data_IF_261801315233
#
_entry.id   IF_261801315233
#
_cell.length_a   1.000
_cell.length_b   1.000
_cell.length_c   1.000
_cell.angle_alpha   90.00
_cell.angle_beta   90.00
_cell.angle_gamma   90.00
#
_symmetry.space_group_name_H-M   'P 1'
#
loop_
_entity.id
_entity.type
_entity.pdbx_description
1 polymer ?
#
# COMPACT_ATOMS: atom_id res chain seq x y z
N UNK A 1 27.69 -3.46 59.06
CA UNK A 1 27.26 -2.37 59.07
C UNK A 1 25.43 -2.31 58.82
N UNK A 2 24.56 -2.57 59.42
CA UNK A 2 23.73 -2.03 60.33
C UNK A 2 23.13 -0.95 59.79
N UNK A 3 21.59 -1.44 59.28
CA UNK A 3 20.47 -0.65 59.54
C UNK A 3 20.54 1.05 58.74
N UNK A 4 19.38 1.76 57.86
CA UNK A 4 18.17 1.06 58.37
C UNK A 4 16.92 1.92 57.24
N UNK A 5 15.78 1.78 57.46
CA UNK A 5 14.44 1.71 56.93
C UNK A 5 13.88 3.21 57.80
N UNK A 6 12.88 4.02 57.11
CA UNK A 6 11.81 4.59 57.97
C UNK A 6 10.43 4.43 57.39
N UNK A 7 9.48 3.91 57.79
CA UNK A 7 8.58 4.44 57.72
C UNK A 7 7.65 5.60 58.70
N UNK A 8 6.49 5.71 57.54
CA UNK A 8 5.67 7.09 58.80
C UNK A 8 4.34 7.03 57.47
N UNK A 9 2.84 5.71 57.26
CA UNK A 9 2.25 6.34 58.16
C UNK A 9 1.56 7.89 57.91
N UNK A 10 0.62 8.99 57.83
CA UNK A 10 -0.87 7.96 57.84
C UNK A 10 -2.24 8.89 57.55
N UNK A 11 -3.07 8.00 56.98
CA UNK A 11 -4.31 8.34 57.32
C UNK A 11 -4.91 9.48 55.57
N UNK A 12 -6.26 8.75 55.36
CA UNK A 12 -8.05 9.75 54.69
C UNK A 12 -8.00 11.00 54.37
N UNK A 13 -8.90 10.89 53.20
CA UNK A 13 -9.95 11.37 53.36
C UNK A 13 -10.78 11.29 52.04
N UNK A 14 -11.78 10.96 52.30
CA UNK A 14 -12.99 10.74 51.17
C UNK A 14 -13.54 12.00 50.49
N UNK A 15 -13.99 11.88 49.13
CA UNK A 15 -14.37 13.22 49.13
C UNK A 15 -15.05 12.77 47.20
N UNK A 16 -16.59 11.90 46.98
CA UNK A 16 -17.17 11.64 46.19
C UNK A 16 -17.77 13.38 45.94
N UNK A 17 -17.87 13.32 44.17
CA UNK A 17 -18.61 14.47 43.45
C UNK A 17 -19.25 13.46 42.56
N UNK A 18 -20.45 13.41 42.22
CA UNK A 18 -20.94 13.52 41.11
C UNK A 18 -21.18 14.47 40.25
N UNK A 19 -21.09 14.57 38.58
CA UNK A 19 -21.19 15.52 37.82
C UNK A 19 -22.33 14.73 36.57
N UNK A 20 -24.02 14.89 36.98
CA UNK A 20 -24.88 14.62 35.93
C UNK A 20 -24.37 16.27 34.76
N UNK A 21 -24.33 15.65 33.63
CA UNK A 21 -24.72 16.68 32.59
C UNK A 21 -25.88 15.69 31.32
N UNK A 22 -26.84 16.44 31.48
CA UNK A 22 -28.32 15.83 30.52
C UNK A 22 -28.07 16.50 29.45
N UNK A 23 -28.22 15.07 28.53
CA UNK A 23 -28.44 15.66 27.00
C UNK A 23 -30.55 15.50 26.98
N UNK A 24 -30.02 16.72 26.47
CA UNK A 24 -31.76 17.19 25.92
C UNK A 24 -32.44 16.23 24.59
N UNK A 25 -33.26 15.38 24.70
CA UNK A 25 -34.08 15.13 23.51
C UNK A 25 -35.47 15.69 22.93
N UNK A 26 -34.61 16.31 21.68
CA UNK A 26 -35.80 17.35 21.40
C UNK A 26 -36.78 16.32 20.41
N UNK A 27 -38.20 16.02 20.73
CA UNK A 27 -38.78 15.28 20.09
C UNK A 27 -40.12 15.97 19.06
N UNK A 28 -40.81 15.86 18.13
CA UNK A 28 -41.88 16.28 17.49
C UNK A 28 -41.48 17.22 16.10
N UNK A 29 -42.05 16.82 15.44
CA UNK A 29 -43.41 16.55 14.68
C UNK A 29 -43.64 16.10 13.87
N UNK A 30 -45.35 15.05 13.71
CA UNK A 30 -45.51 14.04 12.50
C UNK A 30 -46.21 15.36 11.59
N UNK A 31 -46.51 14.93 10.31
CA UNK A 31 -47.99 15.64 9.60
C UNK A 31 -48.20 14.18 9.08
N UNK A 32 -49.68 14.25 8.42
CA UNK A 32 -49.87 12.75 7.96
C UNK A 32 -50.88 13.04 6.68
N UNK A 33 -51.04 12.01 5.61
CA UNK A 33 -52.19 12.01 4.83
C UNK A 33 -51.74 12.09 3.14
N UNK A 34 -51.83 11.22 2.33
CA UNK A 34 -53.17 10.39 2.18
C UNK A 34 -53.07 9.76 1.23
N UNK A 35 -53.86 8.47 1.43
CA UNK A 35 -53.69 7.20 0.48
C UNK A 35 -55.26 7.43 -0.77
N UNK A 36 -54.71 7.48 -1.87
CA UNK A 36 -55.80 7.14 -2.79
C UNK A 36 -55.73 5.80 -3.43
N UNK A 37 -56.95 4.38 -3.26
CA UNK A 37 -56.92 3.81 -4.72
C UNK A 37 -57.54 4.13 -5.63
N UNK A 38 -57.16 3.62 -6.66
CA UNK A 38 -58.07 3.31 -8.09
C UNK A 38 -57.76 1.63 -8.51
N UNK A 39 -59.20 1.10 -8.33
CA UNK A 39 -59.14 -0.02 -9.16
C UNK A 39 -60.06 0.45 -10.85
N UNK A 40 -59.02 -0.39 -11.56
CA UNK A 40 -59.77 -0.62 -12.70
C UNK A 40 -58.74 -1.70 -13.67
N UNK A 41 -60.10 -3.06 -13.83
CA UNK A 41 -60.00 -4.12 -14.33
C UNK A 41 -58.87 -4.34 -15.58
N UNK A 42 -59.00 -6.09 -15.31
CA UNK A 42 -58.62 -7.34 -16.31
C UNK A 42 -59.37 -7.27 -17.44
N UNK A 43 -58.06 -7.44 -18.35
CA UNK A 43 -58.80 -7.94 -19.59
C UNK A 43 -57.20 -9.01 -20.40
N UNK A 44 -57.76 -10.06 -20.07
CA UNK A 44 -56.54 -11.48 -20.12
C UNK A 44 -56.43 -11.10 -21.72
N UNK A 45 -54.95 -11.01 -22.13
CA UNK A 45 -54.55 -11.88 -23.26
C UNK A 45 -53.36 -12.79 -23.01
N UNK A 46 -53.81 -14.20 -23.32
CA UNK A 46 -53.13 -15.12 -23.09
C UNK A 46 -51.47 -15.28 -24.43
N UNK A 47 -50.46 -15.25 -23.49
CA UNK A 47 -49.31 -14.80 -24.12
C UNK A 47 -48.61 -16.00 -23.48
N UNK A 48 -48.00 -16.83 -24.26
CA UNK A 48 -47.35 -19.01 -23.86
C UNK A 48 -46.34 -18.29 -23.00
N UNK A 49 -46.53 -19.24 -21.77
CA UNK A 49 -45.37 -18.98 -21.24
C UNK A 49 -43.81 -19.51 -21.91
N UNK A 50 -43.16 -19.04 -22.51
CA UNK A 50 -41.57 -19.81 -22.88
C UNK A 50 -41.29 -19.58 -21.44
N UNK A 51 -41.07 -21.17 -21.52
CA UNK A 51 -40.28 -20.99 -20.06
C UNK A 51 -38.54 -20.58 -20.37
N UNK A 52 -38.37 -19.79 -19.31
CA UNK A 52 -36.95 -18.80 -19.82
C UNK A 52 -36.16 -19.83 -19.20
N UNK A 53 -35.11 -20.44 -19.60
CA UNK A 53 -33.62 -21.46 -19.76
C UNK A 53 -33.45 -20.56 -18.98
N UNK A 54 -32.71 -21.63 -17.50
CA UNK A 54 -31.76 -20.78 -16.65
C UNK A 54 -31.38 -20.04 -16.41
N UNK A 55 -30.87 -18.47 -16.54
CA UNK A 55 -29.31 -18.03 -16.81
C UNK A 55 -28.89 -18.52 -16.30
N UNK A 56 -27.28 -19.09 -17.01
CA UNK A 56 -26.14 -19.50 -16.58
C UNK A 56 -25.95 -18.01 -15.70
N UNK A 57 -25.73 -18.53 -14.50
CA UNK A 57 -24.91 -17.89 -13.38
C UNK A 57 -23.46 -17.50 -14.23
N UNK A 58 -22.75 -16.47 -15.51
CA UNK A 58 -21.70 -16.43 -15.66
C UNK A 58 -21.27 -15.67 -14.26
N UNK A 59 -20.04 -16.15 -14.22
CA UNK A 59 -19.03 -15.86 -12.66
C UNK A 59 -19.15 -14.38 -12.96
N UNK A 60 -19.31 -13.86 -12.08
CA UNK A 60 -19.14 -12.02 -11.79
C UNK A 60 -17.85 -11.53 -12.17
N UNK A 61 -17.10 -10.89 -12.97
CA UNK A 61 -15.82 -11.08 -13.28
C UNK A 61 -15.50 -9.58 -12.65
N UNK A 62 -14.21 -9.40 -12.18
CA UNK A 62 -13.74 -8.01 -12.01
C UNK A 62 -12.46 -8.10 -12.57
N UNK A 63 -11.21 -7.39 -12.38
CA UNK A 63 -9.82 -7.11 -12.89
C UNK A 63 -8.38 -7.14 -11.74
N UNK A 64 -7.61 -7.64 -12.24
CA UNK A 64 -6.06 -7.13 -11.55
C UNK A 64 -5.08 -6.41 -12.69
N UNK A 65 -4.54 -5.63 -11.87
CA UNK A 65 -3.53 -5.15 -12.92
C UNK A 65 -2.46 -4.84 -12.22
N UNK A 66 -1.75 -4.80 -13.11
CA UNK A 66 -0.27 -4.56 -12.79
C UNK A 66 0.43 -3.48 -13.97
N UNK A 67 1.89 -3.06 -13.20
CA UNK A 67 2.14 -1.82 -14.50
C UNK A 67 3.59 -2.55 -14.65
N UNK A 68 4.05 -2.21 -15.52
CA UNK A 68 5.49 -2.53 -15.63
C UNK A 68 6.30 -1.50 -15.68
N UNK A 69 7.73 -1.69 -15.55
CA UNK A 69 8.70 -0.92 -15.44
C UNK A 69 8.96 -0.19 -16.24
N UNK A 70 8.97 0.01 -17.67
CA UNK A 70 9.76 -0.25 -19.13
C UNK A 70 9.74 1.25 -19.45
N UNK A 71 10.59 1.52 -20.18
CA UNK A 71 10.98 2.96 -21.22
C UNK A 71 9.49 3.55 -22.31
N UNK A 72 9.06 2.41 -21.97
CA UNK A 72 7.54 2.78 -22.72
C UNK A 72 6.48 2.07 -21.51
N UNK A 73 5.83 2.18 -20.48
CA UNK A 73 5.38 2.18 -19.46
C UNK A 73 3.71 1.64 -19.97
N UNK A 74 3.53 0.43 -19.54
CA UNK A 74 2.27 -0.32 -19.75
C UNK A 74 1.64 -0.88 -18.39
N UNK A 75 0.13 -0.57 -18.58
CA UNK A 75 -0.78 -1.49 -18.03
C UNK A 75 -1.05 -2.82 -18.12
N UNK A 76 -1.17 -3.88 -17.54
CA UNK A 76 -1.14 -5.09 -18.02
C UNK A 76 -2.25 -5.29 -17.35
N UNK A 77 -3.66 -5.98 -18.05
CA UNK A 77 -4.79 -6.21 -17.59
C UNK A 77 -5.04 -7.82 -17.48
N UNK A 78 -5.77 -8.07 -16.08
CA UNK A 78 -5.97 -9.30 -16.17
C UNK A 78 -7.60 -9.55 -15.44
N UNK A 79 -8.53 -10.74 -16.37
CA UNK A 79 -9.82 -10.67 -16.44
C UNK A 79 -9.48 -11.79 -14.82
N UNK A 80 -10.23 -11.08 -13.84
CA UNK A 80 -10.46 -11.70 -12.86
C UNK A 80 -11.80 -12.58 -11.99
N UNK A 81 -11.99 -13.60 -11.99
CA UNK A 81 -12.92 -14.88 -11.54
C UNK A 81 -13.02 -14.36 -10.42
N UNK A 82 -14.49 -13.93 -10.17
CA UNK A 82 -14.58 -13.68 -8.65
C UNK A 82 -14.56 -14.46 -7.60
N UNK A 83 -15.24 -15.57 -7.90
CA UNK A 83 -15.63 -16.98 -7.62
C UNK A 83 -14.25 -17.84 -7.21
N UNK A 84 -13.35 -18.09 -8.08
CA UNK A 84 -11.73 -18.99 -8.10
C UNK A 84 -11.18 -17.71 -7.62
N UNK A 85 -10.80 -16.86 -7.83
CA UNK A 85 -9.46 -16.09 -7.95
C UNK A 85 -8.65 -15.99 -8.97
N UNK A 86 -9.23 -16.65 -10.03
CA UNK A 86 -8.09 -17.15 -11.09
C UNK A 86 -8.09 -15.98 -11.95
N UNK A 87 -6.83 -15.67 -12.51
CA UNK A 87 -6.34 -14.90 -13.63
C UNK A 87 -6.58 -15.43 -15.50
N UNK A 88 -6.89 -14.51 -15.94
CA UNK A 88 -6.61 -14.57 -16.84
C UNK A 88 -6.27 -13.39 -17.98
N UNK A 89 -5.14 -13.24 -18.95
CA UNK A 89 -4.59 -12.04 -19.50
C UNK A 89 -5.37 -11.49 -20.79
N UNK A 90 -5.57 -10.65 -20.59
CA UNK A 90 -6.53 -9.70 -21.32
C UNK A 90 -5.87 -8.88 -22.48
N UNK A 91 -5.10 -7.69 -22.34
CA UNK A 91 -4.44 -7.56 -22.98
C UNK A 91 -3.30 -6.40 -21.87
N UNK A 92 -2.30 -5.23 -22.67
CA UNK A 92 -2.23 -4.23 -22.21
C UNK A 92 -2.46 -2.96 -22.87
N UNK A 93 -1.77 -1.96 -21.91
CA UNK A 93 -2.54 -0.31 -22.52
C UNK A 93 -1.15 0.46 -21.92
N UNK A 94 -0.75 1.61 -22.97
CA UNK A 94 0.37 2.57 -22.73
C UNK A 94 -0.60 3.50 -21.27
N UNK A 95 0.67 3.44 -20.59
CA UNK A 95 0.65 4.35 -19.55
C UNK A 95 0.75 5.62 -20.13
N UNK A 96 1.52 6.07 -21.29
CA UNK A 96 1.84 7.47 -21.78
C UNK A 96 3.08 7.82 -21.05
N UNK A 97 3.84 7.50 -19.69
CA UNK A 97 4.79 7.51 -19.27
C UNK A 97 6.02 6.52 -19.34
N UNK A 98 7.08 6.79 -18.88
CA UNK A 98 8.05 5.72 -18.84
C UNK A 98 8.35 5.16 -17.05
N UNK A 99 8.97 3.95 -17.02
CA UNK A 99 9.28 3.71 -15.94
C UNK A 99 10.64 4.14 -15.21
N UNK A 100 11.21 3.79 -14.08
CA UNK A 100 12.31 4.40 -13.46
C UNK A 100 13.72 3.57 -14.25
N UNK A 101 14.41 4.08 -14.82
CA UNK A 101 15.68 3.27 -15.67
C UNK A 101 17.05 3.45 -14.68
N UNK A 102 17.50 2.25 -13.83
CA UNK A 102 18.23 1.90 -13.08
C UNK A 102 19.71 1.29 -13.43
N UNK A 103 20.58 2.33 -13.49
CA UNK A 103 22.06 1.88 -14.15
C UNK A 103 22.87 1.01 -13.04
N UNK A 104 22.74 0.18 -13.00
CA UNK A 104 24.03 -0.71 -11.96
C UNK A 104 23.61 0.01 -10.58
N UNK A 105 23.30 -1.71 -10.00
CA UNK A 105 22.70 -1.00 -8.48
C UNK A 105 23.91 -1.18 -7.84
N UNK A 106 23.92 -0.18 -7.01
CA UNK A 106 25.34 -0.08 -6.29
C UNK A 106 24.04 0.10 -5.10
N UNK A 107 24.60 0.07 -3.81
CA UNK A 107 23.49 0.06 -2.41
C UNK A 107 23.29 1.27 -1.87
N UNK A 108 22.99 2.06 -2.74
CA UNK A 108 22.81 3.40 -2.93
C UNK A 108 21.56 3.84 -3.37
N UNK A 109 21.68 3.06 -4.73
CA UNK A 109 20.44 3.07 -5.65
C UNK A 109 19.37 1.38 -5.02
N UNK A 110 18.08 1.82 -5.86
CA UNK A 110 16.95 0.53 -5.58
C UNK A 110 17.55 -0.36 -6.04
N UNK A 111 17.39 -1.90 -5.71
CA UNK A 111 17.91 -3.20 -6.23
C UNK A 111 17.00 -2.53 -7.35
N UNK A 112 17.66 -3.47 -8.55
CA UNK A 112 17.12 -3.67 -9.67
C UNK A 112 15.79 -4.75 -10.16
N UNK A 113 15.50 -5.08 -8.93
CA UNK A 113 13.93 -6.39 -8.69
C UNK A 113 12.98 -5.56 -7.81
N UNK A 114 13.24 -4.63 -7.57
CA UNK A 114 12.32 -3.41 -7.09
C UNK A 114 13.06 -2.17 -7.35
N UNK A 115 12.56 -1.87 -8.25
CA UNK A 115 12.65 -0.42 -9.04
C UNK A 115 12.18 0.57 -8.40
N UNK A 116 10.95 0.52 -7.70
CA UNK A 116 10.13 1.82 -7.02
C UNK A 116 10.49 1.68 -5.59
N UNK A 117 10.64 0.85 -4.28
CA UNK A 117 10.55 0.56 -3.24
C UNK A 117 9.59 0.92 -2.42
N UNK A 118 8.72 1.06 -3.18
CA UNK A 118 7.49 1.68 -2.39
C UNK A 118 6.38 0.47 -2.64
N UNK A 119 5.20 0.76 -2.07
CA UNK A 119 3.93 0.38 -2.05
C UNK A 119 3.22 1.38 -2.84
N UNK A 120 1.91 0.90 -3.22
CA UNK A 120 0.86 2.17 -4.08
C UNK A 120 1.37 2.41 -5.12
N UNK A 121 2.15 2.22 -6.11
CA UNK A 121 2.30 2.84 -7.21
C UNK A 121 1.85 2.94 -8.37
N UNK A 122 0.42 1.57 -8.21
CA UNK A 122 -1.09 1.54 -8.84
C UNK A 122 -1.83 1.48 -7.80
N UNK A 123 -2.77 2.49 -8.54
CA UNK A 123 -4.10 2.45 -7.05
C UNK A 123 -5.28 2.45 -8.03
N UNK A 124 -6.36 2.13 -7.67
CA UNK A 124 -7.73 2.16 -8.31
C UNK A 124 -8.54 2.69 -7.26
N UNK A 125 -9.71 3.86 -7.71
CA UNK A 125 -9.98 4.90 -7.28
C UNK A 125 -11.32 4.76 -7.76
N UNK A 126 -12.36 4.41 -7.40
CA UNK A 126 -13.80 4.16 -7.90
C UNK A 126 -13.65 3.42 -9.38
N UNK A 127 -14.05 3.82 -10.46
CA UNK A 127 -14.11 3.81 -11.98
C UNK A 127 -12.51 4.29 -12.28
N UNK A 128 -11.41 4.52 -11.96
CA UNK A 128 -10.73 5.38 -12.45
C UNK A 128 -9.21 4.36 -11.67
N UNK A 129 -7.88 4.31 -12.68
CA UNK A 129 -7.24 3.61 -12.48
C UNK A 129 -5.96 4.61 -12.69
N UNK A 130 -5.05 4.64 -11.34
CA UNK A 130 -3.55 5.66 -11.82
C UNK A 130 -2.69 4.73 -11.62
N UNK A 131 -1.36 5.31 -11.81
CA UNK A 131 -0.56 5.10 -12.12
C UNK A 131 0.75 5.54 -12.34
N UNK A 132 1.74 5.70 -11.09
CA UNK A 132 3.08 6.34 -11.21
C UNK A 132 4.15 6.27 -12.57
N UNK A 133 4.27 7.29 -13.17
CA UNK A 133 5.60 7.02 -14.01
C UNK A 133 7.03 7.86 -13.68
N UNK A 134 7.75 6.76 -13.07
CA UNK A 134 8.57 7.35 -12.41
C UNK A 134 10.34 7.67 -13.28
N UNK A 135 9.84 6.86 -14.40
CA UNK A 135 11.18 7.48 -14.86
C UNK A 135 10.78 8.69 -16.31
N UNK A 136 9.73 9.51 -16.06
CA UNK A 136 8.97 10.78 -16.69
C UNK A 136 8.52 11.47 -15.77
N UNK A 137 8.37 11.24 -14.57
CA UNK A 137 8.18 12.01 -13.50
C UNK A 137 6.87 12.20 -13.44
N UNK A 138 5.74 11.63 -13.82
CA UNK A 138 4.00 12.08 -13.90
C UNK A 138 3.35 10.63 -13.55
N UNK A 139 1.93 10.73 -13.49
CA UNK A 139 1.04 9.92 -13.22
C UNK A 139 -0.23 9.76 -14.40
N UNK A 140 -0.06 8.82 -15.02
CA UNK A 140 -1.36 8.20 -15.50
C UNK A 140 -2.87 7.96 -15.42
N UNK A 141 -4.29 8.55 -15.46
CA UNK A 141 -4.90 8.12 -15.22
C UNK A 141 -5.62 7.30 -16.37
N UNK A 142 -6.11 6.24 -16.11
CA UNK A 142 -7.30 5.70 -17.04
C UNK A 142 -8.72 5.97 -16.00
N UNK A 143 -9.69 5.38 -17.14
CA UNK A 143 -11.23 4.77 -16.91
C UNK A 143 -11.40 3.50 -16.99
N UNK A 144 -11.84 2.92 -15.91
CA UNK A 144 -12.27 1.49 -16.14
C UNK A 144 -13.81 1.16 -16.75
N UNK A 145 -13.50 0.42 -18.05
CA UNK A 145 -14.72 0.37 -18.64
C UNK A 145 -15.32 -0.54 -18.29
N UNK A 146 -14.50 -1.96 -18.34
CA UNK A 146 -14.97 -3.25 -17.71
C UNK A 146 -13.66 -3.92 -16.84
N UNK A 147 -14.23 -5.47 -17.02
CA UNK A 147 -13.27 -6.41 -16.47
C UNK A 147 -12.25 -6.70 -17.42
N UNK A 148 -11.70 -6.51 -18.36
CA UNK A 148 -11.36 -6.52 -19.82
C UNK A 148 -10.96 -5.25 -20.34
N UNK A 149 -11.39 -4.42 -19.57
CA UNK A 149 -10.91 -2.80 -20.86
C UNK A 149 -10.58 -1.30 -19.93
N UNK A 150 -9.84 -0.86 -20.33
CA UNK A 150 -9.89 0.25 -19.64
C UNK A 150 -9.17 1.29 -20.83
N UNK A 151 -9.60 2.65 -20.05
CA UNK A 151 -9.43 4.08 -21.06
C UNK A 151 -8.40 4.91 -21.01
N UNK A 152 -7.14 5.06 -21.71
CA UNK A 152 -6.63 5.74 -20.98
C UNK A 152 -7.11 7.25 -21.09
N UNK A 153 -7.19 8.34 -20.11
CA UNK A 153 -7.64 9.41 -20.23
C UNK A 153 -6.62 11.00 -19.94
N UNK A 154 -5.03 10.56 -19.03
CA UNK A 154 -4.45 11.36 -19.60
C UNK A 154 -3.19 10.98 -18.85
N UNK A 155 -2.14 12.22 -19.12
CA UNK A 155 -0.97 12.09 -17.92
C UNK A 155 -0.42 13.42 -17.82
N UNK A 156 -0.59 13.25 -16.53
CA UNK A 156 -0.30 14.70 -15.63
C UNK A 156 1.39 14.65 -15.05
N UNK A 157 1.99 15.84 -14.82
CA UNK A 157 3.31 16.16 -13.66
C UNK A 157 2.87 15.78 -12.84
N UNK A 158 3.69 14.67 -12.18
CA UNK A 158 3.35 14.14 -10.58
C UNK A 158 4.01 15.26 -9.61
N UNK A 159 4.63 16.58 -9.90
CA UNK A 159 4.76 17.32 -9.00
C UNK A 159 5.98 17.22 -8.12
N UNK A 160 6.98 16.20 -8.76
CA UNK A 160 8.25 16.04 -8.30
C UNK A 160 8.61 15.42 -9.21
N UNK A 161 9.98 14.72 -8.49
CA UNK A 161 10.73 13.71 -9.56
C UNK A 161 10.76 12.29 -8.59
N UNK A 162 10.63 11.34 -9.64
CA UNK A 162 10.37 9.82 -9.51
C UNK A 162 9.00 9.33 -8.42
N UNK A 163 7.87 9.54 -9.03
CA UNK A 163 6.85 9.33 -8.17
C UNK A 163 7.03 7.92 -7.95
N UNK A 164 6.33 7.65 -6.29
CA UNK A 164 6.86 5.98 -6.38
C UNK A 164 5.23 5.80 -5.42
N UNK A 165 4.58 6.73 -4.93
CA UNK A 165 3.14 5.94 -4.17
C UNK A 165 2.03 6.65 -4.66
N UNK A 166 0.27 6.47 -4.26
CA UNK A 166 -0.39 7.47 -4.37
C UNK A 166 -1.21 6.80 -3.10
N UNK A 167 -1.71 7.93 -2.95
CA UNK A 167 -2.75 7.90 -1.71
C UNK A 167 -4.05 8.28 -2.39
N UNK A 168 -5.31 8.06 -1.92
CA UNK A 168 -6.64 8.23 -2.72
C UNK A 168 -7.57 8.35 -1.62
N UNK A 169 -8.50 9.41 -0.94
CA UNK A 169 -9.71 9.70 -0.52
C UNK A 169 -10.68 10.36 -1.19
N UNK A 170 -11.84 9.80 -1.14
CA UNK A 170 -12.78 10.23 -2.19
C UNK A 170 -12.47 10.85 -3.27
N UNK A 171 -12.42 12.37 -3.40
CA UNK A 171 -11.68 13.01 -4.76
C UNK A 171 -10.34 13.59 -3.79
N UNK A 172 -9.49 13.18 -3.26
CA UNK A 172 -8.32 13.52 -2.87
C UNK A 172 -7.14 12.37 -3.63
N UNK A 173 -6.12 13.14 -4.28
CA UNK A 173 -5.66 12.44 -4.75
C UNK A 173 -4.22 13.18 -4.17
N UNK A 174 -3.21 12.25 -3.73
CA UNK A 174 -1.91 12.62 -2.92
C UNK A 174 -0.84 11.40 -4.03
N UNK A 175 0.50 12.09 -4.19
CA UNK A 175 1.44 11.82 -5.34
C UNK A 175 2.73 11.77 -4.19
N UNK A 176 3.19 10.64 -4.07
CA UNK A 176 4.44 10.88 -3.23
C UNK A 176 5.85 10.76 -4.59
N UNK A 177 6.94 11.32 -4.08
CA UNK A 177 7.61 11.77 -5.34
C UNK A 177 9.14 11.27 -3.93
N UNK A 178 9.74 10.16 -4.51
CA UNK A 178 11.36 9.98 -3.91
C UNK A 178 12.56 10.54 -4.56
N UNK A 179 12.38 11.23 -5.62
CA UNK A 179 13.81 11.85 -6.16
C UNK A 179 13.98 12.92 -5.04
N UNK A 180 14.87 13.84 -5.87
CA UNK A 180 15.46 15.41 -5.12
C UNK A 180 15.28 15.19 -3.55
N UNK A 181 14.09 15.98 -2.95
CA UNK A 181 14.49 16.32 -1.76
C UNK A 181 13.32 15.39 -1.22
N UNK A 182 12.43 14.08 -2.26
CA UNK A 182 11.36 14.02 -1.79
C UNK A 182 10.50 14.94 -1.84
N UNK A 183 9.22 15.02 -1.96
CA UNK A 183 7.68 15.49 -2.40
C UNK A 183 6.55 14.95 -2.23
N UNK A 184 5.66 15.70 -1.84
CA UNK A 184 3.92 15.15 -1.94
C UNK A 184 3.19 16.67 -2.83
N UNK A 185 2.70 15.84 -4.02
CA UNK A 185 1.75 16.44 -4.74
C UNK A 185 0.02 16.28 -4.29
N UNK A 186 -0.09 17.09 -4.31
CA UNK A 186 -1.94 17.26 -4.37
C UNK A 186 -2.48 17.68 -5.37
N UNK A 187 -3.80 16.43 -5.68
CA UNK A 187 -4.92 16.37 -6.89
C UNK A 187 -6.09 16.27 -6.28
N UNK A 188 -7.00 16.74 -7.17
CA UNK A 188 -8.79 17.08 -7.26
C UNK A 188 -8.65 15.47 -8.14
N UNK A 189 -8.95 14.13 -8.05
CA UNK A 189 -9.89 13.56 -9.06
C UNK A 189 -11.11 13.64 -9.47
N UNK A 190 -11.68 13.74 -10.57
CA UNK A 190 -12.61 13.97 -11.08
C UNK A 190 -13.30 12.82 -11.29
N UNK A 191 -13.85 11.94 -11.07
CA UNK A 191 -14.91 10.78 -11.03
C UNK A 191 -15.20 10.10 -12.00
N UNK A 192 -16.67 11.30 -12.60
CA UNK A 192 -17.04 11.29 -13.74
C UNK A 192 -15.81 10.93 -15.01
N UNK A 193 -14.83 11.65 -15.30
CA UNK A 193 -14.07 11.78 -16.27
C UNK A 193 -12.57 10.74 -15.87
N UNK A 194 -12.20 10.90 -14.70
CA UNK A 194 -11.49 10.18 -14.03
C UNK A 194 -9.79 11.40 -14.17
N UNK A 195 -10.42 12.82 -14.65
CA UNK A 195 -9.11 13.13 -14.96
C UNK A 195 -8.56 14.10 -13.28
N UNK A 196 -7.25 13.87 -13.36
CA UNK A 196 -6.56 15.08 -12.16
C UNK A 196 -6.12 16.65 -12.56
N UNK A 197 -6.86 17.32 -11.67
CA UNK A 197 -6.29 18.54 -11.48
C UNK A 197 -5.39 18.74 -10.08
N UNK A 198 -4.07 19.28 -10.33
CA UNK A 198 -3.11 20.10 -9.31
C UNK A 198 -4.45 20.97 -8.47
N UNK A 199 -4.04 20.94 -6.90
CA UNK A 199 -4.96 21.64 -6.03
C UNK A 199 -4.19 22.74 -4.92
N UNK A 200 -2.81 22.65 -5.60
CA UNK A 200 -1.63 23.04 -3.96
C UNK A 200 -0.26 22.87 -5.11
N UNK A 201 0.28 23.32 -4.43
CA UNK A 201 2.09 23.26 -4.39
C UNK A 201 2.34 21.73 -3.84
N UNK A 202 3.30 21.68 -5.00
CA UNK A 202 3.80 20.24 -3.63
C UNK A 202 4.45 20.70 -2.44
N UNK A 203 4.87 20.03 -1.66
CA UNK A 203 5.34 19.91 -0.13
C UNK A 203 6.70 18.65 -0.40
N UNK A 204 8.20 19.72 -0.01
CA UNK A 204 9.14 19.06 0.04
C UNK A 204 9.06 18.04 1.81
N UNK A 205 9.98 16.95 1.28
CA UNK A 205 10.01 16.18 2.67
C UNK A 205 11.45 16.35 3.19
N UNK A 206 12.08 17.43 2.85
CA UNK A 206 13.54 18.41 3.09
C UNK A 206 14.57 17.14 3.35
N UNK A 207 14.41 15.76 2.24
CA UNK A 207 15.34 14.76 2.96
C UNK A 207 16.67 15.42 2.00
N UNK A 208 18.07 15.45 2.78
CA UNK A 208 18.76 15.55 1.95
C UNK A 208 19.89 14.59 2.06
N UNK A 209 20.28 14.01 0.59
CA UNK A 209 21.13 13.05 0.39
C UNK A 209 22.95 13.82 0.08
N UNK A 210 23.53 14.24 1.13
CA UNK A 210 25.14 14.39 1.55
C UNK A 210 25.74 12.78 1.13
N UNK A 211 26.38 12.49 -0.53
CA UNK A 211 27.12 11.02 0.07
C UNK A 211 28.55 12.02 -0.35
N UNK A 212 29.91 11.17 0.40
CA UNK A 212 31.27 11.89 0.43
C UNK A 212 31.58 11.94 -1.22
N UNK A 213 30.76 10.99 -2.11
CA UNK A 213 30.79 11.12 -3.49
C UNK A 213 30.27 11.89 -4.35
N UNK A 214 29.39 12.98 -3.74
CA UNK A 214 29.03 13.84 -4.33
C UNK A 214 27.22 13.62 -4.49
N UNK A 215 26.02 14.38 -4.99
CA UNK A 215 24.87 14.38 -5.07
C UNK A 215 24.44 12.61 -5.80
N UNK A 216 24.13 12.04 -5.48
CA UNK A 216 23.38 10.44 -5.47
C UNK A 216 23.00 10.51 -6.85
N UNK A 217 23.08 10.15 -7.79
CA UNK A 217 21.95 9.79 -8.95
C UNK A 217 20.98 9.38 -8.21
N UNK A 218 19.74 9.92 -8.21
CA UNK A 218 18.59 9.38 -7.92
C UNK A 218 17.18 8.55 -7.74
N UNK A 219 16.76 7.32 -7.29
CA UNK A 219 16.59 7.75 -5.98
C UNK A 219 18.08 7.40 -4.84
N UNK A 220 17.58 7.84 -3.90
CA UNK A 220 18.94 7.37 -2.77
C UNK A 220 18.07 6.67 -1.95
N UNK A 221 17.62 5.27 -2.19
CA UNK A 221 16.68 4.12 -1.88
C UNK A 221 17.10 4.21 -0.14
N UNK A 222 18.27 3.89 0.62
CA UNK A 222 18.34 3.92 2.03
C UNK A 222 17.52 5.00 2.86
N UNK A 223 17.40 6.15 2.24
CA UNK A 223 17.00 7.31 3.02
C UNK A 223 15.63 7.20 2.18
N UNK A 224 14.86 7.03 1.24
CA UNK A 224 13.93 7.68 -0.09
C UNK A 224 12.45 7.22 1.04
N UNK A 225 11.58 8.01 0.86
CA UNK A 225 9.61 8.10 1.26
C UNK A 225 9.33 6.72 0.38
N UNK A 226 8.78 5.63 1.06
CA UNK A 226 8.05 4.57 1.00
C UNK A 226 7.04 4.49 0.49
N UNK A 227 5.87 4.62 1.37
CA UNK A 227 4.63 4.91 0.99
C UNK A 227 3.88 6.04 1.82
N UNK A 228 2.87 6.50 0.71
CA UNK A 228 1.85 7.39 1.31
C UNK A 228 0.19 6.84 1.38
N UNK A 229 -0.11 7.35 2.76
CA UNK A 229 -1.74 6.85 2.74
C UNK A 229 -2.67 8.06 3.74
N UNK A 230 -3.49 7.76 3.50
CA UNK A 230 -4.63 8.62 4.51
C UNK A 230 -4.62 7.68 5.84
N UNK A 231 -4.54 8.33 7.23
CA UNK A 231 -5.09 7.65 8.70
C UNK A 231 -6.28 7.75 8.82
N UNK A 232 -6.75 6.83 9.61
CA UNK A 232 -8.55 6.77 9.66
C UNK A 232 -8.77 8.37 9.94
N UNK A 233 -8.43 9.24 10.77
CA UNK A 233 -8.88 10.17 10.85
C UNK A 233 -8.85 11.23 9.52
N UNK A 234 -8.31 10.76 8.35
CA UNK A 234 -8.24 11.70 7.09
C UNK A 234 -7.02 13.02 7.01
N UNK A 235 -5.85 12.32 8.05
CA UNK A 235 -4.53 12.83 7.93
C UNK A 235 -4.07 12.07 6.72
N UNK A 236 -2.53 12.58 6.50
CA UNK A 236 -1.61 12.08 5.84
C UNK A 236 -0.71 11.52 5.98
N UNK A 237 -0.54 10.04 6.03
CA UNK A 237 1.18 9.10 6.55
C UNK A 237 1.89 9.21 5.41
N UNK A 238 3.39 9.27 5.97
CA UNK A 238 4.33 9.35 4.86
C UNK A 238 5.54 8.20 5.60
N UNK A 239 5.77 7.15 5.23
CA UNK A 239 6.82 6.33 5.73
C UNK A 239 8.61 6.69 5.24
N UNK A 240 9.43 7.09 5.86
CA UNK A 240 10.57 7.25 5.29
C UNK A 240 11.32 6.48 6.02
N UNK A 241 12.68 5.81 5.44
CA UNK A 241 13.32 4.52 5.15
C UNK A 241 14.60 4.70 6.37
N UNK A 242 15.35 6.55 6.74
CA UNK A 242 16.05 6.82 6.96
C UNK A 242 15.45 8.16 7.12
N UNK A 243 16.28 9.31 8.08
CA UNK A 243 16.06 10.08 8.20
C UNK A 243 18.22 10.47 8.07
N UNK A 244 18.24 12.43 7.12
CA UNK A 244 19.59 12.33 7.18
C UNK A 244 20.57 12.24 6.02
N UNK A 245 21.75 12.86 6.55
CA UNK A 245 22.67 12.81 5.33
C UNK A 245 23.80 11.38 5.72
N UNK A 246 23.95 10.17 4.64
CA UNK A 246 25.11 9.19 5.10
C UNK A 246 26.63 9.93 5.49
N UNK A 247 26.31 9.05 7.31
CA UNK A 247 28.01 9.22 7.65
C UNK A 247 28.85 9.34 6.39
N UNK A 248 30.10 10.08 6.63
CA UNK A 248 31.45 9.83 6.06
C UNK A 248 31.93 8.44 6.32
N UNK A 249 31.47 7.17 7.22
CA UNK A 249 32.04 5.98 7.26
C UNK A 249 31.30 5.04 6.06
N UNK A 250 30.13 5.64 5.37
CA UNK A 250 28.82 4.53 4.84
C UNK A 250 27.81 4.27 5.57
N UNK A 251 27.74 4.52 6.78
CA UNK A 251 26.22 4.67 8.09
C UNK A 251 25.39 5.34 7.75
N UNK A 252 24.49 5.19 8.16
CA UNK A 252 23.05 6.15 8.01
C UNK A 252 22.94 6.45 9.55
N UNK A 253 22.69 7.99 9.44
CA UNK A 253 22.94 8.40 10.75
C UNK A 253 22.06 8.47 11.70
N UNK A 254 20.58 8.09 11.02
CA UNK A 254 19.62 8.26 11.89
C UNK A 254 18.07 7.25 11.32
N UNK A 255 17.72 6.88 12.20
CA UNK A 255 16.07 5.96 12.32
C UNK A 255 15.43 6.18 11.52
N UNK A 256 14.53 5.37 10.51
CA UNK A 256 13.28 6.16 9.42
C UNK A 256 12.45 6.59 10.40
N UNK A 257 11.24 7.30 9.75
CA UNK A 257 10.16 7.86 10.44
C UNK A 257 8.96 7.84 10.05
N UNK A 258 7.80 7.84 10.85
CA UNK A 258 6.59 8.16 10.44
C UNK A 258 5.65 9.54 10.19
N UNK A 259 5.56 9.86 9.24
CA UNK A 259 5.56 11.48 9.01
C UNK A 259 4.20 11.64 8.93
N UNK A 260 3.34 12.11 10.21
CA UNK A 260 2.06 12.88 9.29
C UNK A 260 1.30 14.05 9.14
N UNK A 261 1.41 14.22 8.16
CA UNK A 261 0.81 15.66 7.85
C UNK A 261 -0.91 16.04 7.76
N UNK A 262 -0.80 17.10 8.69
CA UNK A 262 -2.63 17.33 8.84
C UNK A 262 -2.84 17.88 7.83
N UNK A 263 -4.40 17.56 7.16
CA UNK A 263 -4.78 18.33 6.26
C UNK A 263 -6.16 18.75 6.49
N UNK A 264 -5.86 20.05 6.01
CA UNK A 264 -7.15 21.34 6.28
C UNK A 264 -8.41 20.78 5.57
N UNK A 265 -9.41 21.55 5.64
CA UNK A 265 -10.53 21.63 5.71
C UNK A 265 -10.88 21.43 3.41
N UNK A 266 -9.84 21.50 3.08
CA UNK A 266 -9.37 21.62 1.88
C UNK A 266 -9.08 20.50 1.28
N UNK A 267 -8.45 20.13 1.84
CA UNK A 267 -7.45 19.30 1.47
C UNK A 267 -6.03 19.63 1.20
N UNK A 268 -5.72 20.27 2.08
CA UNK A 268 -4.49 20.96 1.57
C UNK A 268 -3.44 20.81 3.31
N UNK A 269 -2.27 20.85 2.65
CA UNK A 269 -1.18 21.16 3.89
C UNK A 269 0.07 21.58 3.83
N UNK A 270 0.75 21.19 4.94
CA UNK A 270 2.15 22.20 4.89
C UNK A 270 3.32 21.74 5.61
N UNK A 271 4.69 21.27 5.12
CA UNK A 271 5.50 21.06 6.23
C UNK A 271 5.34 21.94 7.92
N UNK A 272 4.64 22.77 8.01
CA UNK A 272 4.75 23.51 9.24
C UNK A 272 3.62 22.39 10.21
N UNK A 273 2.34 21.59 9.79
CA UNK A 273 1.34 20.96 9.66
C UNK A 273 2.06 19.10 10.00
N UNK A 274 3.04 18.88 9.55
CA UNK A 274 3.80 18.11 9.47
C UNK A 274 4.17 17.44 11.03
N UNK A 275 3.90 16.42 11.54
CA UNK A 275 4.28 15.28 13.05
C UNK A 275 5.42 14.28 12.43
N UNK A 276 6.27 14.12 13.08
CA UNK A 276 7.58 13.48 12.79
C UNK A 276 8.07 12.77 13.66
N UNK A 277 7.75 11.37 13.73
CA UNK A 277 8.15 10.39 14.77
C UNK A 277 9.17 9.55 14.15
N UNK A 278 10.51 9.13 14.73
CA UNK A 278 11.35 8.51 14.75
C UNK A 278 10.80 6.80 15.26
N UNK A 279 11.06 6.35 13.98
CA UNK A 279 11.03 4.82 14.40
C UNK A 279 12.06 4.02 15.08
N UNK A 280 11.54 3.23 16.81
CA UNK A 280 12.64 3.01 17.71
C UNK A 280 13.75 1.96 16.42
N UNK A 281 14.94 1.78 17.46
CA UNK A 281 15.57 0.74 16.99
C UNK A 281 15.80 0.63 15.58
N UNK A 282 16.88 1.67 15.49
CA UNK A 282 17.27 2.09 14.18
C UNK A 282 16.31 1.12 12.88
N UNK A 283 15.04 0.56 13.03
CA UNK A 283 14.67 0.12 12.04
C UNK A 283 14.13 0.96 10.44
N UNK A 284 13.64 0.49 9.57
CA UNK A 284 13.36 0.90 8.60
C UNK A 284 12.25 0.75 8.27
N UNK A 285 11.00 1.41 8.71
CA UNK A 285 9.93 1.34 7.99
C UNK A 285 9.11 1.56 6.28
N UNK A 286 9.28 0.48 6.05
CA UNK A 286 8.46 0.55 4.59
C UNK A 286 7.05 0.87 4.32
N UNK A 287 6.01 -0.24 4.41
CA UNK A 287 4.76 0.45 4.47
C UNK A 287 4.06 0.34 5.19
N UNK A 288 2.72 0.30 5.14
CA UNK A 288 2.00 0.56 6.46
C UNK A 288 0.53 -0.31 6.17
N UNK A 289 -0.82 -0.37 7.44
CA UNK A 289 -2.15 -0.83 6.85
C UNK A 289 -2.28 -0.60 8.07
N UNK A 290 -3.62 0.01 8.23
CA UNK A 290 -4.94 0.20 9.07
C UNK A 290 -5.48 -1.43 9.66
N UNK A 291 -5.62 -1.81 11.19
CA UNK A 291 -6.42 -2.64 11.24
C UNK A 291 -8.09 -1.73 11.48
N UNK A 292 -9.03 -2.75 11.62
CA UNK A 292 -10.71 -2.30 11.79
C UNK A 292 -10.77 -1.65 13.20
N UNK A 293 -9.73 -1.38 14.11
CA UNK A 293 -9.41 -0.02 15.67
C UNK A 293 -9.36 0.68 15.14
N UNK A 294 -8.07 1.25 14.56
CA UNK A 294 -7.43 2.20 13.67
C UNK A 294 -6.15 2.20 14.11
N UNK A 295 -5.46 1.37 14.77
CA UNK A 295 -4.18 1.14 14.85
C UNK A 295 -3.73 0.80 13.29
N UNK A 296 -2.01 1.31 13.79
CA UNK A 296 -1.04 1.35 12.32
C UNK A 296 0.09 -0.42 12.65
N UNK A 297 -0.33 -0.67 11.27
CA UNK A 297 0.50 -2.12 11.15
C UNK A 297 1.96 -1.36 10.37
N UNK A 298 3.01 -1.15 10.74
CA UNK A 298 4.15 -0.85 9.81
C UNK A 298 5.10 -2.35 9.63
N UNK A 299 5.24 -2.53 8.55
CA UNK A 299 6.16 -3.21 7.97
C UNK A 299 7.37 -2.80 8.14
N UNK A 300 8.74 -2.87 8.52
CA UNK A 300 9.89 -3.11 9.27
C UNK A 300 10.97 -3.63 8.06
N UNK A 301 11.43 -3.12 7.18
CA UNK A 301 12.38 -4.01 6.37
C UNK A 301 13.38 -4.78 7.11
N UNK A 302 13.95 -4.13 7.99
CA UNK A 302 15.12 -4.82 8.84
C UNK A 302 14.78 -4.81 10.22
N UNK A 303 14.62 -5.57 11.06
CA UNK A 303 14.17 -5.05 12.48
C UNK A 303 15.55 -4.78 13.56
N UNK A 304 15.03 -4.47 14.45
CA UNK A 304 16.13 -4.33 15.69
C UNK A 304 17.50 -4.68 15.78
N UNK A 305 18.19 -3.99 15.39
CA UNK A 305 19.80 -4.50 15.61
C UNK A 305 20.03 -4.81 16.85
N UNK A 306 20.51 -6.64 17.04
CA UNK A 306 20.42 -6.90 18.31
C UNK A 306 19.81 -8.23 18.85
N UNK A 307 19.95 -9.25 17.63
CA UNK A 307 19.60 -10.38 17.86
C UNK A 307 20.65 -11.31 17.47
N UNK A 308 21.43 -12.22 18.51
CA UNK A 308 22.64 -12.91 17.92
C UNK A 308 21.72 -14.39 16.87
N UNK A 309 22.59 -14.24 16.27
CA UNK A 309 22.42 -15.45 15.46
C UNK A 309 20.83 -15.56 14.45
N UNK A 310 20.62 -14.23 14.27
CA UNK A 310 19.42 -13.86 12.97
C UNK A 310 20.03 -12.61 12.14
N UNK A 311 20.64 -13.56 11.25
CA UNK A 311 20.56 -12.31 9.90
C UNK A 311 19.19 -11.48 9.82
N UNK A 312 19.31 -10.07 10.31
CA UNK A 312 18.06 -8.99 10.84
C UNK A 312 17.17 -9.32 10.02
N UNK A 313 16.23 -10.02 11.29
CA UNK A 313 15.22 -10.53 10.39
C UNK A 313 14.30 -9.09 10.10
N UNK A 314 13.14 -9.15 9.37
CA UNK A 314 12.82 -8.33 9.37
C UNK A 314 11.29 -8.30 10.16
N UNK A 315 10.65 -7.42 10.33
CA UNK A 315 9.26 -7.05 11.69
C UNK A 315 8.33 -6.80 11.15
N UNK A 316 6.53 -6.66 11.62
CA UNK A 316 5.94 -6.43 11.80
C UNK A 316 5.54 -5.75 13.22
N UNK A 317 5.09 -3.84 13.06
CA UNK A 317 4.90 -3.54 14.56
C UNK A 317 3.67 -2.85 14.40
N UNK A 318 3.09 -3.18 15.62
CA UNK A 318 1.61 -2.45 15.76
C UNK A 318 1.24 -0.75 16.73
N UNK A 319 1.47 0.01 16.27
CA UNK A 319 1.32 0.94 16.89
C UNK A 319 -0.06 1.50 17.12
N UNK A 320 -0.07 2.15 18.64
CA UNK A 320 -1.26 2.78 18.75
C UNK A 320 -1.32 4.74 18.87
N UNK A 321 -2.24 5.07 18.69
CA UNK A 321 -2.19 6.62 18.70
C UNK A 321 -1.42 7.50 18.24
N UNK A 322 -1.74 7.03 16.75
CA UNK A 322 -1.07 8.40 15.91
C UNK A 322 -1.06 9.56 15.97
N UNK A 323 -2.19 9.95 16.93
CA UNK A 323 -2.79 11.27 17.69
C UNK A 323 -2.05 11.69 18.22
N UNK A 324 -1.20 11.12 19.16
CA UNK A 324 0.21 11.26 19.85
C UNK A 324 0.89 11.88 19.28
N UNK A 325 1.91 12.53 19.88
CA UNK A 325 3.37 13.25 19.10
C UNK A 325 4.08 11.94 19.54
N UNK A 326 3.89 11.21 20.08
CA UNK A 326 4.84 9.35 20.03
C UNK A 326 4.33 8.55 20.04
N UNK A 327 3.28 8.13 18.78
CA UNK A 327 3.64 6.48 18.57
C UNK A 327 3.89 5.44 19.01
N UNK A 328 3.30 5.08 20.12
CA UNK A 328 4.17 3.61 21.15
C UNK A 328 3.92 2.03 20.10
N UNK A 329 4.87 1.40 20.58
CA UNK A 329 4.63 0.21 19.84
C UNK A 329 3.84 -0.82 20.97
N UNK A 330 2.64 -0.97 20.58
CA UNK A 330 2.01 -1.93 21.51
C UNK A 330 2.39 -3.60 20.93
N UNK A 331 2.86 -3.55 19.94
CA UNK A 331 3.31 -5.49 19.81
C UNK A 331 3.99 -5.35 18.49
N UNK A 332 4.73 -6.09 18.37
CA UNK A 332 6.17 -6.38 17.19
C UNK A 332 6.04 -8.19 17.07
N UNK A 333 6.03 -8.21 15.82
CA UNK A 333 6.25 -9.39 15.70
C UNK A 333 7.31 -9.34 14.54
N UNK A 334 8.79 -9.88 14.81
CA UNK A 334 9.86 -10.75 14.33
C UNK A 334 9.64 -11.86 12.66
N UNK A 335 9.62 -11.42 11.66
CA UNK A 335 9.68 -12.89 10.99
C UNK A 335 11.02 -12.98 11.23
N UNK A 336 11.13 -14.63 10.78
CA UNK A 336 12.96 -15.41 10.87
C UNK A 336 13.10 -14.81 9.56
N UNK A 337 12.58 -14.39 8.65
CA UNK A 337 12.65 -14.25 7.21
C UNK A 337 13.45 -12.68 6.70
N UNK A 338 14.33 -12.10 5.58
CA UNK A 338 14.60 -10.88 5.56
C UNK A 338 13.90 -10.03 4.79
N UNK A 339 14.39 -8.46 4.90
CA UNK A 339 13.50 -7.41 4.22
C UNK A 339 12.23 -7.86 3.75
N UNK A 340 11.45 -7.51 5.18
CA UNK A 340 10.09 -7.64 5.55
C UNK A 340 9.30 -5.94 4.69
N UNK A 341 9.04 -5.95 3.86
CA UNK A 341 8.71 -4.52 3.15
C UNK A 341 7.40 -4.15 3.09
N UNK A 342 6.29 -4.89 2.23
CA UNK A 342 4.78 -5.13 1.98
C UNK A 342 4.14 -5.03 2.91
N UNK A 343 2.84 -4.87 3.56
CA UNK A 343 1.95 -5.07 4.56
C UNK A 343 0.60 -4.87 3.76
N UNK A 344 -0.72 -5.62 4.16
CA UNK A 344 -2.06 -5.24 3.96
C UNK A 344 -3.08 -5.65 5.17
N UNK A 345 -4.05 -5.23 5.79
CA UNK A 345 -4.82 -5.79 6.42
C UNK A 345 -5.91 -6.79 5.89
N UNK A 346 -6.54 -7.60 6.36
CA UNK A 346 -7.24 -8.35 5.94
C UNK A 346 -8.39 -8.10 7.05
N UNK A 347 -9.77 -7.13 6.74
CA UNK A 347 -10.46 -6.85 7.98
C UNK A 347 -11.25 -7.72 7.91
N UNK A 348 -12.02 -8.78 7.34
CA UNK A 348 -13.18 -9.52 7.31
C UNK A 348 -12.14 -11.29 8.14
N UNK A 349 -10.74 -11.36 7.97
CA UNK A 349 -10.56 -12.52 8.50
C UNK A 349 -9.46 -11.88 9.78
N UNK A 350 -9.21 -10.74 10.55
CA UNK A 350 -8.21 -9.87 11.26
C UNK A 350 -7.13 -10.53 10.85
N UNK A 351 -6.35 -10.88 9.40
CA UNK A 351 -5.02 -11.63 9.22
C UNK A 351 -4.34 -9.95 8.94
N UNK A 352 -3.11 -10.07 8.88
CA UNK A 352 -1.88 -9.21 8.40
C UNK A 352 -1.16 -10.18 8.10
N UNK A 353 -0.70 -9.68 6.34
CA UNK A 353 0.00 -10.52 5.80
C UNK A 353 1.41 -9.09 5.75
N UNK A 354 2.71 -9.88 5.14
CA UNK A 354 3.79 -9.08 4.85
C UNK A 354 4.52 -9.78 3.82
N UNK A 355 4.76 -9.50 2.93
CA UNK A 355 6.06 -10.21 2.15
C UNK A 355 7.93 -9.50 2.41
N UNK A 356 8.52 -10.60 2.77
CA UNK A 356 9.66 -10.64 2.89
C UNK A 356 10.58 -10.56 1.79
N UNK A 357 10.96 -9.80 0.54
CA UNK A 357 11.64 -9.91 -0.56
C UNK A 357 12.57 -10.45 -0.77
N UNK A 358 14.25 -10.19 0.18
CA UNK A 358 15.07 -11.02 0.13
C UNK A 358 14.86 -12.44 0.90
N UNK A 359 13.81 -12.92 1.40
CA UNK A 359 13.30 -14.26 2.03
C UNK A 359 12.71 -14.97 1.01
N UNK A 360 12.25 -14.55 -0.24
CA UNK A 360 11.03 -14.63 -1.63
C UNK A 360 10.05 -15.43 -0.29
N UNK A 361 9.47 -14.79 0.02
CA UNK A 361 8.30 -15.28 1.04
C UNK A 361 6.74 -14.46 1.50
N UNK A 362 5.64 -15.29 1.96
CA UNK A 362 4.95 -14.43 2.68
C UNK A 362 4.83 -14.79 3.97
N UNK A 363 4.75 -14.07 5.29
CA UNK A 363 4.57 -14.33 6.52
C UNK A 363 3.26 -13.96 6.70
N UNK A 364 2.27 -14.77 7.69
CA UNK A 364 1.21 -14.48 8.35
C UNK A 364 0.80 -13.47 9.43
N UNK A 365 0.26 -13.14 10.45
CA UNK A 365 0.03 -12.55 11.35
C UNK A 365 -1.30 -12.65 11.59
N UNK A 366 -2.25 -13.14 12.88
CA UNK A 366 -3.17 -12.72 13.42
C UNK A 366 -3.43 -11.26 14.29
N UNK A 367 -4.30 -10.69 14.03
CA UNK A 367 -4.55 -9.43 14.96
C UNK A 367 -5.58 -9.67 16.11
N UNK A 368 -5.16 -9.85 17.35
CA UNK A 368 -6.46 -10.55 18.29
C UNK A 368 -6.35 -9.45 19.73
N UNK A 369 -6.93 -9.29 20.54
CA UNK A 369 -7.04 -8.42 21.36
C UNK A 369 -5.96 -6.95 21.63
N UNK A 370 -5.78 -6.57 20.70
CA UNK A 370 -5.06 -5.38 19.95
C UNK A 370 -3.30 -5.82 19.79
N UNK A 371 -3.09 -7.23 19.36
CA UNK A 371 -1.80 -7.58 19.40
C UNK A 371 -1.79 -8.33 18.28
N UNK A 372 -0.16 -8.11 17.82
CA UNK A 372 0.03 -8.99 16.63
C UNK A 372 0.60 -10.46 17.06
N UNK A 373 0.19 -11.49 16.39
CA UNK A 373 0.36 -13.18 16.68
C UNK A 373 1.08 -13.73 15.36
N UNK A 374 2.64 -13.62 15.33
CA UNK A 374 2.80 -14.81 13.81
C UNK A 374 1.57 -16.11 13.84
N UNK A 375 1.22 -16.22 12.92
CA UNK A 375 0.44 -17.84 12.39
C UNK A 375 1.55 -18.54 11.81
N UNK A 376 2.09 -18.34 10.89
CA UNK A 376 2.94 -18.67 9.40
C UNK A 376 4.18 -17.66 9.14
N UNK A 377 5.34 -18.31 9.77
CA UNK A 377 7.09 -17.50 9.23
C UNK A 377 6.90 -17.65 7.44
N UNK A 378 7.02 -18.58 7.54
CA UNK A 378 6.35 -18.82 5.45
C UNK A 378 5.29 -19.61 5.29
N UNK A 379 4.07 -18.72 5.12
CA UNK A 379 2.75 -18.84 4.44
C UNK A 379 2.75 -19.25 3.17
N UNK A 380 3.56 -18.27 2.50
CA UNK A 380 3.92 -18.99 1.08
C UNK A 380 5.25 -18.69 0.56
N UNK A 381 5.36 -19.29 -0.06
CA UNK A 381 6.90 -19.39 -1.30
C UNK A 381 7.19 -18.93 -2.37
N UNK A 382 7.31 -17.86 -2.53
CA UNK A 382 7.58 -16.79 -3.78
C UNK A 382 9.17 -16.87 -4.46
N UNK A 383 9.37 -15.69 -5.50
CA UNK A 383 10.35 -15.52 -5.52
C UNK A 383 10.92 -13.68 -6.05
N UNK A 384 11.20 -12.90 -4.95
CA UNK A 384 11.17 -11.85 -4.75
C UNK A 384 10.16 -10.85 -4.79
N UNK A 385 9.20 -11.41 -3.92
CA UNK A 385 7.95 -10.87 -3.82
C UNK A 385 7.95 -9.13 -3.42
N UNK A 386 7.08 -8.38 -4.18
CA UNK A 386 7.68 -6.68 -4.43
C UNK A 386 6.38 -6.05 -4.06
N UNK A 387 5.24 -6.93 -4.41
CA UNK A 387 3.42 -5.98 -4.27
C UNK A 387 2.52 -7.40 -3.76
N UNK A 388 1.65 -6.95 -3.07
CA UNK A 388 0.05 -7.64 -3.14
C UNK A 388 -0.61 -6.91 -2.71
N UNK A 389 -1.80 -7.57 -3.02
CA UNK A 389 -3.13 -6.86 -2.81
C UNK A 389 -4.04 -7.95 -2.53
N UNK A 390 -5.59 -7.53 -1.80
CA UNK A 390 -6.52 -8.43 -1.89
C UNK A 390 -7.82 -8.12 -2.41
N UNK A 391 -8.21 -9.32 -3.25
CA UNK A 391 -9.67 -8.62 -3.92
C UNK A 391 -10.32 -7.78 -2.66
N UNK A 392 -11.59 -7.28 -3.12
CA UNK A 392 -12.40 -6.13 -2.53
C UNK A 392 -13.34 -7.18 -1.58
N UNK A 393 -13.53 -8.57 -1.68
CA UNK A 393 -14.02 -9.21 -0.69
C UNK A 393 -13.40 -9.88 0.09
N UNK A 394 -12.10 -9.90 0.52
CA UNK A 394 -10.82 -9.99 1.00
C UNK A 394 -10.70 -11.69 0.98
N UNK A 395 -11.33 -12.54 -0.01
CA UNK A 395 -10.77 -14.43 -0.12
C UNK A 395 -9.78 -14.56 -0.69
N UNK A 396 -9.49 -13.38 -1.41
CA UNK A 396 -8.14 -13.91 -2.45
C UNK A 396 -7.05 -12.94 -2.40
N UNK A 397 -5.79 -13.11 -1.99
CA UNK A 397 -4.41 -12.45 -2.18
C UNK A 397 -4.19 -12.85 -3.47
N UNK A 398 -3.78 -11.82 -3.85
CA UNK A 398 -2.40 -11.40 -5.45
C UNK A 398 -1.10 -10.89 -4.98
N UNK A 399 -0.21 -11.65 -5.11
CA UNK A 399 1.19 -11.33 -5.29
C UNK A 399 1.75 -11.07 -6.34
N UNK A 400 2.71 -9.95 -6.53
CA UNK A 400 3.96 -9.91 -7.40
C UNK A 400 5.22 -10.54 -7.26
N UNK A 401 5.61 -11.26 -8.01
CA UNK A 401 6.98 -11.37 -7.91
C UNK A 401 7.79 -11.32 -8.93
N UNK A 402 9.17 -10.77 -8.65
CA UNK A 402 9.65 -10.33 -10.04
C UNK A 402 11.01 -11.60 -10.10
N UNK A 403 10.85 -12.99 -9.39
CA UNK A 403 11.80 -13.76 -10.37
C UNK A 403 13.06 -13.90 -10.22
N UNK A 404 13.52 -12.62 -9.17
CA UNK A 404 15.39 -12.81 -9.52
C UNK A 404 16.06 -13.10 -8.41
N UNK A 405 15.32 -13.78 -7.36
CA UNK A 405 16.44 -14.82 -6.33
C UNK A 405 17.01 -16.09 -7.44
N UNK A 406 16.33 -16.53 -8.02
CA UNK A 406 16.21 -17.66 -8.98
C UNK A 406 17.51 -17.89 -9.06
N UNK A 407 17.88 -16.74 -10.11
CA UNK A 407 18.92 -17.37 -11.40
C UNK A 407 19.49 -15.32 -11.40
N UNK A 408 20.87 -15.47 -11.85
CA UNK A 408 21.76 -14.40 -12.37
C UNK A 408 21.28 -14.13 -13.64
N UNK A 409 20.75 -15.63 -13.84
CA UNK A 409 20.58 -15.52 -15.95
C UNK A 409 19.03 -14.84 -16.06
N UNK A 410 19.29 -13.75 -16.67
CA UNK A 410 18.01 -12.79 -17.09
C UNK A 410 17.22 -13.56 -17.79
N UNK A 411 16.99 -14.29 -18.93
CA UNK A 411 16.93 -15.10 -19.38
C UNK A 411 15.28 -16.28 -18.85
N UNK A 412 16.24 -16.13 -17.20
CA UNK A 412 15.40 -17.41 -16.30
C UNK A 412 14.44 -16.52 -15.27
N UNK A 413 15.12 -14.91 -15.40
CA UNK A 413 14.17 -14.15 -14.76
C UNK A 413 12.59 -13.56 -14.91
N UNK A 414 11.61 -14.34 -14.89
CA UNK A 414 10.10 -14.31 -15.20
C UNK A 414 9.65 -13.62 -13.88
N UNK A 415 9.29 -12.50 -13.57
CA UNK A 415 7.99 -12.31 -13.31
C UNK A 415 7.09 -13.00 -13.34
N UNK A 416 5.61 -12.59 -12.14
CA UNK A 416 5.07 -13.58 -12.17
C UNK A 416 3.64 -13.09 -11.05
N UNK A 417 2.48 -13.21 -11.46
CA UNK A 417 1.43 -12.93 -10.04
C UNK A 417 0.79 -14.52 -9.63
N UNK A 418 0.95 -14.46 -8.53
CA UNK A 418 0.67 -15.65 -7.51
C UNK A 418 -0.60 -15.35 -6.98
N UNK A 419 -1.73 -16.23 -6.79
CA UNK A 419 -2.89 -16.20 -7.07
C UNK A 419 -3.40 -16.85 -5.45
N UNK A 420 -3.55 -16.63 -4.22
CA UNK A 420 -3.62 -17.30 -3.18
C UNK A 420 -5.24 -17.18 -2.85
N UNK A 421 -6.08 -18.40 -1.92
CA UNK A 421 -7.33 -18.48 -1.65
C UNK A 421 -6.61 -18.05 0.54
N UNK A 422 -7.66 -17.10 0.74
CA UNK A 422 -6.84 -17.01 2.25
C UNK A 422 -7.84 -18.07 3.02
N UNK A 423 -7.31 -18.24 4.05
CA UNK A 423 -8.34 -19.36 4.92
C UNK A 423 -8.57 -18.71 6.55
N UNK A 424 -9.42 -18.69 6.93
CA UNK A 424 -9.72 -18.35 8.17
C UNK A 424 -8.72 -18.02 9.39
N UNK A 425 -8.04 -19.01 9.14
CA UNK A 425 -6.84 -19.13 10.46
C UNK A 425 -5.74 -18.19 9.86
N UNK A 426 -5.40 -17.40 8.41
CA UNK A 426 -4.46 -16.97 7.86
C UNK A 426 -3.89 -17.40 6.98
N UNK A 427 -3.67 -19.05 6.99
CA UNK A 427 -3.15 -19.52 5.61
C UNK A 427 -3.37 -18.92 4.37
N UNK A 428 -2.52 -19.63 3.39
CA UNK A 428 -2.75 -19.37 2.01
C UNK A 428 -2.37 -20.19 1.53
N UNK A 429 -3.48 -20.72 0.88
CA UNK A 429 -3.75 -21.82 -0.39
C UNK A 429 -3.61 -21.33 -1.45
N UNK A 430 -2.56 -21.76 -2.16
CA UNK A 430 -2.24 -21.08 -3.83
C UNK A 430 -2.87 -21.95 -4.85
N UNK A 431 -3.40 -21.40 -5.65
CA UNK A 431 -4.78 -21.18 -6.63
C UNK A 431 -3.92 -21.63 -7.62
N UNK A 432 -3.26 -20.16 -8.14
CA UNK A 432 -2.64 -19.73 -9.33
C UNK A 432 -1.15 -19.26 -9.61
N UNK A 433 -0.54 -19.21 -10.39
CA UNK A 433 0.50 -18.47 -10.76
C UNK A 433 1.00 -18.35 -11.85
N UNK A 434 0.85 -16.71 -13.06
CA UNK A 434 0.52 -16.49 -13.76
C UNK A 434 1.50 -15.94 -14.03
N UNK A 435 2.44 -16.38 -15.31
CA UNK A 435 3.27 -15.78 -16.27
C UNK A 435 2.46 -14.85 -18.07
N UNK A 436 1.74 -15.36 -17.85
CA UNK A 436 0.93 -14.63 -19.37
C UNK A 436 0.60 -13.64 -19.17
N UNK A 437 1.10 -13.01 -20.61
CA UNK A 437 1.57 -11.23 -20.62
C UNK A 437 2.55 -10.50 -19.72
N UNK A 438 3.39 -11.27 -19.27
CA UNK A 438 4.07 -11.02 -18.52
C UNK A 438 5.71 -11.04 -18.91
N UNK A 439 6.36 -9.70 -19.40
CA UNK A 439 7.62 -10.16 -20.21
C UNK A 439 8.45 -10.41 -19.50
N UNK A 440 9.34 -11.54 -19.63
CA UNK A 440 10.80 -11.73 -19.12
C UNK A 440 11.74 -10.71 -18.81
N UNK A 441 12.47 -10.63 -18.06
CA UNK A 441 13.87 -9.71 -17.90
C UNK A 441 14.54 -9.58 -19.22
N UNK A 442 14.54 -11.04 -19.72
CA UNK A 442 15.12 -11.15 -21.19
C UNK A 442 14.40 -10.10 -22.00
N UNK A 443 13.32 -10.40 -22.26
CA UNK A 443 12.50 -9.84 -23.49
C UNK A 443 12.64 -7.91 -23.24
N UNK A 444 13.08 -7.46 -21.97
CA UNK A 444 12.78 -6.09 -21.81
C UNK A 444 14.58 -5.77 -21.60
N UNK A 445 15.70 -6.14 -21.41
CA UNK A 445 16.79 -5.92 -21.83
C UNK A 445 17.32 -5.73 -22.77
N UNK A 446 16.49 -6.36 -24.13
CA UNK A 446 16.48 -6.15 -25.59
C UNK A 446 15.82 -4.85 -25.65
N UNK A 447 14.86 -4.66 -25.21
CA UNK A 447 14.12 -2.88 -25.28
C UNK A 447 14.50 -1.82 -25.02
N UNK A 448 15.57 -1.83 -23.64
CA UNK A 448 16.12 -0.73 -22.62
C UNK A 448 17.22 -0.38 -22.86
N UNK A 449 18.35 -0.92 -24.12
CA UNK A 449 19.66 -0.87 -24.23
C UNK A 449 20.64 -0.69 -22.92
N UNK A 450 20.04 -2.10 -22.09
CA UNK A 450 21.23 -2.83 -21.25
C UNK A 450 20.57 -2.44 -19.74
N UNK A 451 19.61 -1.96 -19.83
CA UNK A 451 18.68 -1.28 -18.42
C UNK A 451 18.04 -2.52 -18.08
N UNK A 452 18.25 -3.07 -16.78
CA UNK A 452 16.93 -4.18 -16.27
C UNK A 452 15.88 -3.29 -16.32
N UNK A 453 14.40 -3.74 -16.39
CA UNK A 453 12.99 -2.90 -16.76
C UNK A 453 12.24 -3.80 -15.15
N UNK A 454 11.71 -3.79 -14.54
CA UNK A 454 11.46 -4.56 -13.53
C UNK A 454 9.53 -4.70 -13.46
N UNK A 455 8.76 -5.20 -13.07
CA UNK A 455 7.49 -5.03 -12.97
C UNK A 455 7.22 -3.89 -11.86
N UNK A 456 6.39 -3.87 -11.64
CA UNK A 456 5.91 -2.38 -9.88
C UNK A 456 4.10 -2.66 -10.30
N UNK A 457 3.77 -2.59 -8.56
CA UNK A 457 2.54 -2.13 -8.52
C UNK A 457 1.66 -3.32 -8.63
N UNK A 458 0.24 -3.67 -8.07
CA UNK A 458 -0.79 -4.19 -8.00
C UNK A 458 -1.86 -3.77 -7.85
N UNK A 459 -3.06 -3.70 -8.88
CA UNK A 459 -4.60 -2.73 -8.14
C UNK A 459 -5.48 -3.87 -8.30
N UNK A 460 -6.39 -4.12 -7.94
CA UNK A 460 -7.85 -4.89 -7.87
C UNK A 460 -8.79 -4.20 -8.15
N UNK A 461 -9.84 -4.28 -9.05
CA UNK A 461 -11.02 -3.44 -9.31
C UNK A 461 -12.21 -4.03 -8.82
#
# INVERSE_FOLDING_TARGET
MKLSLPLFLSLLSIGSVASTSTYLRHLSSKSRSSKSKSSSQSRGRSSKSSKSQPEWYSPSVSSVYMMTNEPINEILIFSRNDSSGKLDFVNAVRSNGSGLQLSGGTALSPPTDDPLASQDSLVVAGNCLLAVNAGSNTVSSFRINSARDISFVETVDSGGEIPVSIAVNEDLVYVLNAGGVGSIAAFSLFHFNCKLTSIGDPIELSQTFESASGPPSLPFFPASPAQIGFTPENNLLVTIKANGAQDGDGSFPSNGSLNVYKLDKNGLTSAKDLTQTEVPNNSIPFSFAFDDEGQLLVAEAFGAAGVPNVEAGGSVSLYNDLDSFIPTIESEVTTTEVTTCWVRYNKKKACAFTTNNGGGSISSMKVRDGKLHLVEDVAAQLDTPIDFDFSSDYEFLYALSTGHLLSDDLALRQPAIFVYKISSDCGLEKIQEITEGIPTEADRELNSLGVVNGVVGLAIF
#
